data_IF_480123621262
#
_entry.id   IF_480123621262
#
_cell.length_a   1.000
_cell.length_b   1.000
_cell.length_c   1.000
_cell.angle_alpha   90.00
_cell.angle_beta   90.00
_cell.angle_gamma   90.00
#
_symmetry.space_group_name_H-M   'P 1'
#
loop_
_entity.id
_entity.type
_entity.pdbx_description
1 polymer ?
#
# COMPACT_ATOMS: atom_id res chain seq x y z
N UNK A 1 11.75 -24.62 -46.62
CA UNK A 1 12.01 -25.10 -45.18
C UNK A 1 11.32 -23.56 -43.83
N UNK A 2 11.20 -23.33 -42.84
CA UNK A 2 10.75 -24.19 -42.57
C UNK A 2 9.48 -24.07 -41.75
N UNK A 3 8.63 -24.68 -41.14
CA UNK A 3 6.80 -24.37 -40.60
C UNK A 3 7.23 -24.46 -39.08
N UNK A 4 6.33 -23.11 -38.64
CA UNK A 4 6.26 -22.67 -37.33
C UNK A 4 4.93 -22.96 -37.04
N UNK A 5 4.23 -23.65 -36.06
CA UNK A 5 2.96 -24.32 -35.96
C UNK A 5 2.29 -23.50 -35.38
N UNK A 6 0.62 -23.27 -35.53
CA UNK A 6 0.17 -21.98 -35.00
C UNK A 6 -0.42 -22.50 -33.26
N UNK A 7 -0.19 -21.64 -32.45
CA UNK A 7 -0.48 -21.74 -31.41
C UNK A 7 -0.59 -20.18 -30.21
N UNK A 8 -0.26 -18.99 -31.19
CA UNK A 8 -0.31 -18.06 -30.71
C UNK A 8 -1.72 -17.27 -30.32
N UNK A 9 -2.39 -17.40 -30.66
CA UNK A 9 -3.05 -16.77 -31.09
C UNK A 9 -4.24 -15.83 -29.69
N UNK A 10 -4.39 -16.83 -28.46
CA UNK A 10 -5.48 -16.97 -27.47
C UNK A 10 -4.52 -15.85 -26.51
N UNK A 11 -3.18 -16.69 -25.94
CA UNK A 11 -2.31 -15.42 -25.31
C UNK A 11 -1.94 -14.31 -25.75
N UNK A 12 -1.77 -14.00 -27.13
CA UNK A 12 -2.10 -12.50 -27.54
C UNK A 12 -3.33 -11.63 -27.18
N UNK A 13 -4.22 -12.23 -27.54
CA UNK A 13 -5.77 -11.28 -26.81
C UNK A 13 -5.77 -10.97 -25.47
N UNK A 14 -4.97 -11.88 -24.63
CA UNK A 14 -4.70 -11.05 -22.77
C UNK A 14 -3.58 -10.07 -23.35
N UNK A 15 -2.77 -9.89 -23.77
CA UNK A 15 -1.25 -9.69 -24.04
C UNK A 15 -1.74 -8.45 -24.12
N UNK A 16 -2.56 -8.34 -25.73
CA UNK A 16 -2.60 -7.36 -26.15
C UNK A 16 -3.79 -5.96 -25.41
N UNK A 17 -4.95 -6.80 -25.07
CA UNK A 17 -5.88 -6.03 -23.51
C UNK A 17 -5.19 -5.87 -22.47
N UNK A 18 -4.17 -6.38 -22.11
CA UNK A 18 -3.21 -5.66 -20.84
C UNK A 18 -2.95 -4.54 -21.24
N UNK A 19 -1.67 -4.79 -22.04
CA UNK A 19 -1.25 -3.23 -22.94
C UNK A 19 -2.22 -2.32 -23.61
N UNK A 20 -2.79 -2.37 -23.67
CA UNK A 20 -3.93 -1.59 -24.03
C UNK A 20 -4.91 -0.91 -23.25
N UNK A 21 -4.55 -1.37 -22.11
CA UNK A 21 -5.34 -1.03 -20.33
C UNK A 21 -4.44 0.17 -19.74
N UNK A 22 -2.84 -0.66 -20.10
CA UNK A 22 -2.13 0.11 -19.61
C UNK A 22 -1.47 1.74 -20.29
N UNK A 23 -1.37 1.52 -21.69
CA UNK A 23 -1.51 2.88 -22.46
C UNK A 23 -2.55 3.63 -22.40
N UNK A 24 -3.72 3.42 -21.60
CA UNK A 24 -4.94 4.13 -21.43
C UNK A 24 -4.55 4.76 -20.29
N UNK A 25 -4.12 4.22 -18.67
CA UNK A 25 -3.69 4.50 -17.65
C UNK A 25 -2.60 5.51 -17.47
N UNK A 26 -1.92 5.21 -18.70
CA UNK A 26 -0.68 6.78 -18.87
C UNK A 26 -1.20 7.36 -19.38
N UNK A 27 -1.85 7.68 -20.27
CA UNK A 27 -2.19 8.66 -20.60
C UNK A 27 -3.18 9.68 -19.89
N UNK A 28 -3.88 9.36 -19.26
CA UNK A 28 -4.72 9.62 -17.85
C UNK A 28 -3.95 10.11 -16.93
N UNK A 29 -3.14 9.88 -16.70
CA UNK A 29 -1.27 10.23 -15.63
C UNK A 29 -1.38 11.35 -16.37
N UNK A 30 -1.06 11.38 -17.41
CA UNK A 30 0.07 12.75 -18.35
C UNK A 30 -1.05 13.43 -18.51
N UNK A 31 -1.84 13.43 -18.91
CA UNK A 31 -3.35 14.30 -18.58
C UNK A 31 -3.75 15.38 -17.00
N UNK A 32 -3.48 14.05 -16.22
CA UNK A 32 -3.42 14.60 -14.69
C UNK A 32 -2.58 15.51 -14.06
N UNK A 33 -1.20 15.03 -14.77
CA UNK A 33 -0.21 16.05 -14.65
C UNK A 33 0.19 17.59 -15.15
N UNK A 34 -0.92 18.16 -16.06
CA UNK A 34 -0.59 19.56 -16.54
C UNK A 34 -1.26 19.99 -15.52
N UNK A 35 -1.92 20.38 -14.38
CA UNK A 35 -2.46 21.03 -13.97
C UNK A 35 -2.23 21.83 -12.47
N UNK A 36 -0.92 22.06 -12.11
CA UNK A 36 -0.61 22.46 -11.04
C UNK A 36 1.14 23.07 -11.18
N UNK A 37 0.19 24.44 -11.44
CA UNK A 37 1.69 25.23 -11.50
C UNK A 37 1.92 26.02 -9.71
N UNK A 38 3.18 26.00 -9.58
CA UNK A 38 3.74 26.92 -7.93
C UNK A 38 3.54 26.97 -6.85
N UNK A 39 4.75 25.98 -5.88
CA UNK A 39 5.21 25.76 -5.43
C UNK A 39 6.55 25.66 -4.88
N UNK A 40 7.13 26.39 -4.79
CA UNK A 40 8.99 26.41 -4.98
C UNK A 40 9.20 26.45 -3.20
N UNK A 41 9.43 25.17 -2.18
CA UNK A 41 9.77 24.84 -1.12
C UNK A 41 9.34 23.94 -0.30
N UNK A 42 9.89 23.15 0.23
CA UNK A 42 9.70 21.79 0.98
C UNK A 42 9.69 20.25 0.99
N UNK A 43 10.47 19.51 0.57
CA UNK A 43 10.72 18.24 0.82
C UNK A 43 10.17 17.18 -0.58
N UNK A 44 11.12 16.49 -0.62
CA UNK A 44 11.06 15.39 -1.68
C UNK A 44 9.83 14.96 -1.26
N UNK A 45 8.71 15.11 -2.16
CA UNK A 45 7.29 14.42 -2.46
C UNK A 45 7.32 13.51 -3.30
N UNK A 46 7.16 11.96 -3.44
CA UNK A 46 6.78 10.93 -4.32
C UNK A 46 5.36 11.64 -4.88
N UNK A 47 5.02 12.09 -5.88
CA UNK A 47 3.78 13.08 -6.07
C UNK A 47 2.73 11.44 -6.50
N UNK A 48 2.02 11.34 -5.58
CA UNK A 48 0.99 10.31 -5.93
C UNK A 48 -0.43 11.43 -5.72
N UNK A 49 -1.22 11.45 -6.80
CA UNK A 49 -2.37 11.91 -6.80
C UNK A 49 -3.25 12.26 -5.35
N UNK A 50 -3.41 13.46 -4.88
CA UNK A 50 -3.97 13.92 -3.38
C UNK A 50 -5.48 13.06 -3.68
N UNK A 51 -5.73 12.72 -4.48
CA UNK A 51 -7.58 12.48 -4.51
C UNK A 51 -7.62 11.25 -4.17
N UNK A 52 -6.51 10.03 -4.07
CA UNK A 52 -6.77 8.77 -4.00
C UNK A 52 -5.44 8.30 -2.72
N UNK A 53 -4.86 9.43 -2.11
CA UNK A 53 -4.05 9.18 -1.18
C UNK A 53 -4.61 9.11 -0.06
N UNK A 54 -6.10 9.52 0.25
CA UNK A 54 -6.94 9.82 1.30
C UNK A 54 -7.60 7.54 1.71
N UNK A 55 -8.18 7.49 0.25
CA UNK A 55 -8.59 6.28 0.75
C UNK A 55 -7.21 4.77 0.37
N UNK A 56 -6.21 5.43 -0.23
CA UNK A 56 -5.13 4.45 0.11
C UNK A 56 -4.63 4.70 1.62
N UNK A 57 -4.07 5.98 2.02
CA UNK A 57 -3.85 5.80 3.24
C UNK A 57 -4.93 5.22 4.29
N UNK A 58 -6.29 5.31 4.40
CA UNK A 58 -7.33 4.76 5.55
C UNK A 58 -7.20 3.05 5.20
N UNK A 59 -6.74 2.59 3.98
CA UNK A 59 -6.96 0.69 3.44
C UNK A 59 -5.43 0.66 4.16
N UNK A 60 -4.11 1.59 4.03
CA UNK A 60 -3.02 0.93 4.75
C UNK A 60 -3.21 0.99 6.35
N UNK A 61 -3.88 1.98 7.27
CA UNK A 61 -4.11 2.29 8.22
C UNK A 61 -4.90 1.45 9.09
N UNK A 62 -5.56 1.12 7.86
CA UNK A 62 -7.01 -0.37 8.81
C UNK A 62 -5.89 -1.62 8.92
N UNK A 63 -5.17 -1.81 7.52
CA UNK A 63 -4.46 -3.29 7.44
C UNK A 63 -3.30 -3.42 9.01
N UNK A 64 -2.69 -2.02 9.28
CA UNK A 64 -1.77 -1.69 9.97
C UNK A 64 -2.19 -1.82 11.03
N UNK A 65 -3.34 -1.43 11.83
CA UNK A 65 -4.82 -1.31 12.29
C UNK A 65 -4.80 -2.41 12.92
N UNK A 66 -5.30 -3.44 12.39
CA UNK A 66 -5.74 -4.97 11.96
C UNK A 66 -4.28 -5.76 12.55
N UNK A 67 -3.12 -5.70 12.09
CA UNK A 67 -2.06 -6.25 12.50
C UNK A 67 -1.51 -6.19 13.82
N UNK A 68 -1.57 -4.86 14.08
CA UNK A 68 -1.53 -4.52 16.06
C UNK A 68 -2.46 -4.93 16.77
N UNK A 69 -3.60 -5.26 16.26
CA UNK A 69 -4.59 -5.72 16.95
C UNK A 69 -4.55 -7.12 17.13
N UNK A 70 -4.25 -7.63 16.08
CA UNK A 70 -3.55 -9.47 15.98
C UNK A 70 -2.77 -9.95 17.07
N UNK A 71 -1.77 -8.93 16.40
CA UNK A 71 -0.64 -9.44 17.28
C UNK A 71 -0.51 -9.07 19.04
N UNK A 72 -1.24 -7.84 19.48
CA UNK A 72 -1.37 -7.65 20.55
C UNK A 72 -2.22 -8.75 21.27
N UNK A 73 -3.53 -9.62 20.39
CA UNK A 73 -4.34 -10.38 20.92
C UNK A 73 -3.72 -11.96 20.87
N UNK A 74 -2.85 -12.05 20.03
CA UNK A 74 -1.87 -13.23 20.40
C UNK A 74 -0.85 -13.31 21.78
N UNK A 75 -0.24 -11.94 21.88
CA UNK A 75 0.59 -11.80 22.84
C UNK A 75 -0.64 -12.07 24.36
N UNK A 76 -1.43 -11.53 24.80
CA UNK A 76 -2.06 -11.58 25.70
C UNK A 76 -2.50 -12.97 25.98
N UNK A 77 -3.16 -14.22 24.32
CA UNK A 77 -3.13 -15.17 25.06
C UNK A 77 -2.11 -16.19 25.79
N UNK A 78 -0.71 -15.90 25.24
CA UNK A 78 0.65 -16.44 25.40
C UNK A 78 1.23 -15.95 26.03
N UNK A 79 1.01 -14.95 26.76
CA UNK A 79 2.06 -13.99 27.98
C UNK A 79 1.39 -13.43 28.74
N UNK A 80 2.12 -13.02 29.91
CA UNK A 80 1.10 -12.64 31.31
C UNK A 80 2.33 -11.19 30.80
N UNK A 81 3.43 -10.62 30.05
CA UNK A 81 4.06 -9.19 29.97
C UNK A 81 2.85 -8.39 29.98
N UNK A 82 3.26 -7.09 29.69
CA UNK A 82 2.50 -6.07 29.14
C UNK A 82 3.17 -5.33 28.22
N UNK A 83 2.13 -5.25 27.20
CA UNK A 83 2.40 -5.09 25.91
C UNK A 83 1.17 -3.59 25.18
N UNK A 84 2.57 -3.01 24.79
CA UNK A 84 1.34 -2.13 23.87
C UNK A 84 1.68 -2.13 22.11
N UNK A 85 0.94 -1.45 21.49
CA UNK A 85 0.84 -1.80 19.61
C UNK A 85 2.06 -0.81 19.68
N UNK A 86 2.13 -0.46 18.36
CA UNK A 86 3.01 0.20 17.45
C UNK A 86 3.15 -0.04 15.90
N UNK A 87 3.75 0.94 15.41
CA UNK A 87 3.13 0.96 13.58
C UNK A 87 4.47 1.23 13.36
N UNK A 88 5.18 -0.11 13.35
CA UNK A 88 5.97 -0.79 13.04
C UNK A 88 6.22 -1.62 11.40
N UNK A 89 7.15 -1.06 10.53
CA UNK A 89 7.36 -1.65 9.43
C UNK A 89 8.48 -2.83 9.30
N UNK A 90 8.98 -2.94 10.66
CA UNK A 90 10.41 -3.67 10.61
C UNK A 90 9.61 -5.02 11.78
N UNK A 91 8.76 -5.50 11.74
CA UNK A 91 8.05 -7.02 12.80
C UNK A 91 7.81 -6.35 14.02
N UNK A 92 8.10 -4.69 14.68
CA UNK A 92 7.53 -4.86 16.10
C UNK A 92 6.24 -3.97 16.28
N UNK A 93 5.34 -4.94 15.61
CA UNK A 93 4.24 -4.61 15.69
C UNK A 93 3.58 -4.12 17.24
N UNK A 94 3.99 -4.84 17.98
CA UNK A 94 3.94 -5.18 19.66
C UNK A 94 5.33 -4.90 20.51
N UNK A 95 5.17 -4.28 21.70
CA UNK A 95 6.12 -3.58 22.23
C UNK A 95 6.21 -4.10 23.78
N UNK A 96 7.14 -4.85 24.76
CA UNK A 96 7.06 -5.18 25.84
C UNK A 96 7.16 -3.76 27.06
N UNK A 97 6.15 -3.30 28.00
CA UNK A 97 6.44 -2.01 28.26
C UNK A 97 6.15 -2.73 29.75
N UNK A 98 6.23 -1.76 30.96
CA UNK A 98 6.02 -1.42 32.19
C UNK A 98 4.62 -1.33 32.22
N UNK A 99 3.78 -1.96 33.26
CA UNK A 99 2.09 -1.48 33.44
C UNK A 99 1.65 0.16 33.25
N UNK A 100 0.94 0.61 32.43
CA UNK A 100 0.87 2.32 32.11
C UNK A 100 -0.97 2.21 33.37
N UNK A 101 -0.23 2.75 34.20
CA UNK A 101 -1.41 3.06 35.14
C UNK A 101 -1.92 5.01 34.41
N UNK A 102 -2.94 4.79 34.39
CA UNK A 102 -4.03 6.31 34.04
C UNK A 102 -3.78 6.95 34.99
N UNK A 103 -3.32 8.47 35.29
CA UNK A 103 -4.06 9.03 36.62
C UNK A 103 -5.58 9.51 36.35
N UNK A 104 -5.99 9.24 37.21
CA UNK A 104 -7.37 9.66 37.60
C UNK A 104 -7.91 11.44 37.90
#
# INVERSE_FOLDING_TARGET
>A
MAANPSGQGFQNKNRVAILAELDKEKRKLLMQNQSSTNHPGASIALTRSPLNKDFRDHAEQQHIAAQQKAALQHAHAHSSGYFITQDSAFGNLILPVLPRLEAE
#
